data_IF_513192128489
#
_entry.id   IF_513192128489
#
_cell.length_a   1.000
_cell.length_b   1.000
_cell.length_c   1.000
_cell.angle_alpha   90.00
_cell.angle_beta   90.00
_cell.angle_gamma   90.00
#
_symmetry.space_group_name_H-M   'P 1'
#
loop_
_entity.id
_entity.type
_entity.pdbx_description
1 polymer ?
#
# COMPACT_ATOMS: atom_id res chain seq x y z
N UNK A 1 4.45 -10.73 4.25
CA UNK A 1 5.80 -11.06 3.29
C UNK A 1 5.18 -10.60 1.93
N UNK A 2 5.85 -10.76 1.07
CA UNK A 2 6.00 -10.70 -0.60
C UNK A 2 7.06 -11.96 -0.65
N UNK A 3 6.95 -12.57 -1.66
CA UNK A 3 7.76 -13.34 -2.34
C UNK A 3 7.34 -13.98 -3.76
N UNK A 4 8.18 -13.98 -4.64
CA UNK A 4 8.08 -14.99 -5.75
C UNK A 4 9.22 -15.80 -5.77
N UNK A 5 8.81 -17.00 -6.39
CA UNK A 5 10.06 -17.74 -6.73
C UNK A 5 10.73 -17.86 -8.43
N UNK A 6 11.79 -18.34 -8.95
CA UNK A 6 12.41 -18.70 -9.56
C UNK A 6 13.18 -19.78 -10.25
N UNK A 7 12.92 -19.68 -11.37
CA UNK A 7 13.92 -21.34 -11.83
C UNK A 7 15.01 -21.02 -12.32
N UNK A 8 16.10 -21.30 -12.18
CA UNK A 8 17.37 -20.80 -12.75
C UNK A 8 18.51 -22.10 -12.59
N UNK A 9 18.67 -22.19 -13.35
CA UNK A 9 20.30 -23.33 -13.47
C UNK A 9 21.41 -22.40 -13.31
N UNK A 10 22.06 -22.19 -12.66
CA UNK A 10 23.11 -21.16 -12.48
C UNK A 10 24.29 -20.98 -13.37
N UNK A 11 24.69 -20.74 -13.73
CA UNK A 11 26.60 -20.40 -14.31
C UNK A 11 27.28 -19.61 -13.91
N UNK A 12 28.74 -20.18 -13.45
CA UNK A 12 29.38 -18.96 -11.86
C UNK A 12 29.41 -17.60 -12.52
N UNK A 13 29.30 -17.28 -13.93
CA UNK A 13 29.35 -16.03 -14.04
C UNK A 13 27.96 -14.83 -14.35
N UNK A 14 27.03 -15.70 -13.93
CA UNK A 14 26.01 -14.98 -14.27
C UNK A 14 24.83 -13.94 -12.82
N UNK A 15 24.46 -12.85 -13.51
CA UNK A 15 24.07 -11.67 -12.83
C UNK A 15 22.51 -12.29 -12.67
N UNK A 16 22.11 -12.43 -11.79
CA UNK A 16 20.46 -12.04 -11.59
C UNK A 16 19.96 -10.61 -11.66
N UNK A 17 19.23 -9.86 -12.57
CA UNK A 17 18.82 -8.89 -12.45
C UNK A 17 17.26 -8.66 -12.29
N UNK A 18 17.13 -8.10 -10.97
CA UNK A 18 15.46 -8.72 -10.22
C UNK A 18 14.82 -7.14 -10.26
N UNK A 19 13.53 -6.54 -10.60
CA UNK A 19 13.01 -5.78 -10.79
C UNK A 19 11.89 -5.87 -9.69
N UNK A 20 11.41 -5.22 -8.70
CA UNK A 20 9.85 -5.51 -7.66
C UNK A 20 9.70 -3.63 -7.87
N UNK A 21 8.33 -3.98 -8.68
CA UNK A 21 6.94 -2.67 -8.75
C UNK A 21 6.20 -3.10 -7.41
N UNK A 22 5.90 -1.75 -6.97
CA UNK A 22 5.15 -1.85 -5.79
C UNK A 22 4.09 -0.80 -6.13
N UNK A 23 2.44 -0.97 -5.90
CA UNK A 23 1.86 -0.37 -6.23
C UNK A 23 1.74 -0.16 -7.66
N UNK A 24 1.87 -0.92 -8.68
CA UNK A 24 1.44 -0.79 -10.21
C UNK A 24 0.02 -0.08 -10.18
N UNK A 25 -0.26 0.81 -10.68
CA UNK A 25 -1.60 1.50 -11.29
C UNK A 25 -1.56 0.54 -12.17
N UNK A 26 -3.50 -0.14 -13.00
CA UNK A 26 -3.67 -0.35 -14.21
C UNK A 26 -3.85 1.60 -14.29
N UNK A 27 -2.87 1.18 -15.62
CA UNK A 27 -2.83 2.75 -16.03
C UNK A 27 -3.65 3.26 -16.67
N UNK A 28 -4.37 3.26 -17.02
CA UNK A 28 -5.48 3.72 -18.14
C UNK A 28 -6.71 4.70 -17.34
N UNK A 29 -7.36 4.17 -16.24
CA UNK A 29 -8.72 5.30 -16.06
C UNK A 29 -7.91 6.38 -15.08
N UNK A 30 -7.02 6.51 -14.07
CA UNK A 30 -6.24 7.65 -13.95
C UNK A 30 -5.42 8.42 -14.64
N UNK A 31 -4.81 7.61 -15.82
CA UNK A 31 -4.47 8.38 -16.78
C UNK A 31 -5.37 9.56 -17.42
N UNK A 32 -6.03 8.80 -18.00
CA UNK A 32 -7.43 9.28 -18.78
C UNK A 32 -8.38 10.75 -17.55
N UNK A 33 -8.27 10.63 -16.28
CA UNK A 33 -8.87 11.66 -15.55
C UNK A 33 -7.97 12.74 -15.74
N UNK A 34 -6.14 12.63 -15.49
CA UNK A 34 -5.45 13.57 -15.51
C UNK A 34 -5.25 13.96 -17.09
N UNK A 35 -5.49 13.74 -17.92
CA UNK A 35 -5.40 13.90 -19.34
C UNK A 35 -5.94 14.92 -19.69
N UNK A 36 -7.06 15.58 -19.56
CA UNK A 36 -7.75 16.73 -19.83
C UNK A 36 -7.69 18.48 -19.55
N UNK A 37 -7.34 19.27 -20.58
CA UNK A 37 -6.87 20.58 -19.86
C UNK A 37 -8.49 21.53 -19.96
N UNK A 38 -9.49 21.26 -19.40
CA UNK A 38 -10.77 21.70 -19.02
C UNK A 38 -10.34 22.87 -18.59
N UNK A 39 -9.58 23.19 -17.53
CA UNK A 39 -10.10 24.31 -16.71
C UNK A 39 -8.94 25.40 -17.57
N UNK A 40 -7.76 25.20 -18.19
CA UNK A 40 -7.47 25.66 -19.78
C UNK A 40 -8.39 26.45 -20.56
N UNK A 41 -9.37 25.91 -20.87
CA UNK A 41 -10.38 26.25 -22.09
C UNK A 41 -11.44 26.88 -21.19
N UNK A 42 -11.67 26.32 -19.87
CA UNK A 42 -13.11 27.71 -19.09
C UNK A 42 -11.82 29.20 -18.83
N UNK A 43 -10.91 29.28 -18.64
CA UNK A 43 -9.83 29.89 -18.27
C UNK A 43 -9.62 30.90 -19.43
N UNK A 44 -9.61 30.22 -21.05
CA UNK A 44 -9.54 31.17 -22.02
C UNK A 44 -10.52 31.55 -22.68
N UNK A 45 -11.90 30.90 -22.47
CA UNK A 45 -13.32 31.40 -22.68
C UNK A 45 -13.38 32.59 -21.65
N UNK A 46 -13.03 32.52 -20.33
CA UNK A 46 -13.35 33.55 -19.35
C UNK A 46 -12.53 34.85 -20.07
N UNK A 47 -11.48 34.46 -19.73
CA UNK A 47 -10.29 35.65 -20.67
C UNK A 47 -10.85 36.25 -22.07
N UNK A 48 -11.54 35.47 -23.05
CA UNK A 48 -12.10 36.07 -24.26
C UNK A 48 -12.94 36.89 -24.15
N UNK A 49 -13.83 36.07 -23.30
CA UNK A 49 -15.35 37.13 -23.38
C UNK A 49 -15.55 38.42 -22.39
N UNK A 50 -14.66 38.07 -21.09
CA UNK A 50 -14.54 39.41 -20.53
C UNK A 50 -14.27 40.56 -20.70
N UNK A 51 -13.91 40.97 -21.70
CA UNK A 51 -13.56 42.18 -22.39
C UNK A 51 -15.45 42.87 -22.89
N UNK A 52 -15.99 41.79 -23.27
CA UNK A 52 -17.45 42.02 -23.58
C UNK A 52 -18.27 42.30 -22.74
N UNK A 53 -17.92 41.69 -21.58
CA UNK A 53 -19.21 41.40 -20.42
C UNK A 53 -18.44 42.89 -19.38
N UNK A 54 -17.08 43.13 -19.52
CA UNK A 54 -17.08 44.74 -19.25
C UNK A 54 -17.68 45.70 -19.79
N UNK A 55 -17.67 45.87 -21.10
CA UNK A 55 -18.36 46.86 -21.70
C UNK A 55 -19.77 47.07 -21.49
N UNK A 56 -20.37 45.69 -20.89
CA UNK A 56 -21.78 45.66 -20.93
C UNK A 56 -21.91 46.14 -19.34
N UNK A 57 -21.52 46.10 -18.51
CA UNK A 57 -21.24 46.62 -17.37
C UNK A 57 -21.16 47.87 -17.29
N UNK A 58 -20.52 48.30 -17.82
CA UNK A 58 -20.44 50.02 -18.29
C UNK A 58 -21.11 50.59 -18.89
N UNK A 59 -22.20 50.21 -19.80
CA UNK A 59 -22.98 50.82 -20.34
C UNK A 59 -24.41 50.17 -19.82
N UNK A 60 -24.76 49.43 -19.43
CA UNK A 60 -25.85 49.17 -18.64
C UNK A 60 -26.31 49.18 -16.95
N UNK A 61 -25.20 48.40 -16.15
CA UNK A 61 -25.19 48.59 -15.14
C UNK A 61 -25.00 50.07 -14.69
N UNK A 62 -24.56 50.48 -14.80
CA UNK A 62 -23.73 52.03 -14.15
C UNK A 62 -24.92 52.96 -14.35
N UNK A 63 -25.60 52.42 -15.13
CA UNK A 63 -27.17 53.75 -15.03
C UNK A 63 -28.65 52.73 -14.57
N UNK A 64 -28.25 51.34 -13.94
CA UNK A 64 -28.96 51.06 -12.95
C UNK A 64 -29.16 51.98 -11.75
N UNK A 65 -29.85 52.63 -11.28
CA UNK A 65 -30.19 53.61 -9.87
C UNK A 65 -31.48 53.53 -9.40
N UNK A 66 -32.02 53.92 -8.35
CA UNK A 66 -33.01 53.65 -7.39
C UNK A 66 -33.89 53.90 -8.17
N UNK A 67 -34.28 54.96 -9.24
CA UNK A 67 -34.99 55.50 -9.92
C UNK A 67 -36.03 54.58 -10.79
N UNK A 68 -36.92 55.22 -11.97
CA UNK A 68 -37.72 54.46 -12.60
C UNK A 68 -36.01 54.45 -13.99
N UNK A 69 -35.91 53.06 -14.17
CA UNK A 69 -35.29 52.90 -15.27
C UNK A 69 -35.30 52.60 -16.40
N UNK A 70 -34.87 52.44 -17.40
CA UNK A 70 -35.60 52.01 -19.16
C UNK A 70 -35.36 50.65 -18.97
N UNK A 71 -36.69 49.41 -19.55
CA UNK A 71 -36.97 48.18 -19.16
C UNK A 71 -35.27 47.38 -20.03
N UNK A 72 -35.22 47.65 -20.87
CA UNK A 72 -33.94 47.94 -21.94
C UNK A 72 -32.49 48.00 -21.51
N UNK A 73 -32.58 48.83 -19.85
CA UNK A 73 -31.50 49.12 -19.53
C UNK A 73 -30.83 47.52 -18.48
N UNK A 74 -32.28 47.86 -17.43
CA UNK A 74 -32.48 46.29 -16.86
C UNK A 74 -32.38 44.82 -17.82
N UNK A 75 -32.32 44.55 -18.90
CA UNK A 75 -32.50 43.78 -19.59
C UNK A 75 -30.79 43.48 -20.03
N UNK A 76 -30.16 44.53 -20.40
CA UNK A 76 -28.70 44.41 -20.55
C UNK A 76 -27.94 44.32 -19.46
N UNK A 77 -28.33 45.06 -18.30
CA UNK A 77 -27.24 45.06 -16.84
C UNK A 77 -27.73 43.13 -16.32
N UNK A 78 -28.94 42.73 -16.47
CA UNK A 78 -28.92 41.78 -16.84
C UNK A 78 -28.11 40.38 -17.12
N UNK A 79 -28.09 40.48 -18.57
CA UNK A 79 -27.77 39.90 -19.07
C UNK A 79 -25.68 39.59 -19.37
N UNK A 80 -25.54 41.14 -18.78
CA UNK A 80 -24.05 41.03 -18.92
C UNK A 80 -23.42 40.17 -17.07
N UNK A 81 -24.58 40.35 -15.89
CA UNK A 81 -24.31 39.65 -14.69
C UNK A 81 -24.70 38.55 -15.34
N UNK A 82 -25.55 38.09 -15.58
CA UNK A 82 -25.96 36.15 -15.85
C UNK A 82 -24.17 35.41 -17.16
N UNK A 83 -24.10 36.39 -17.89
CA UNK A 83 -22.98 36.00 -18.53
C UNK A 83 -21.43 36.25 -17.66
N UNK A 84 -21.37 36.84 -16.63
CA UNK A 84 -20.23 36.82 -15.40
C UNK A 84 -20.26 35.82 -15.05
N UNK A 85 -21.14 35.72 -14.67
CA UNK A 85 -21.45 34.59 -13.48
C UNK A 85 -21.45 33.27 -14.12
N UNK A 86 -21.86 32.88 -15.34
CA UNK A 86 -21.87 31.54 -16.24
C UNK A 86 -20.52 31.11 -16.59
N UNK A 87 -19.75 32.07 -16.85
CA UNK A 87 -18.00 32.11 -17.21
C UNK A 87 -17.33 31.52 -15.70
N UNK A 88 -17.48 32.36 -14.76
CA UNK A 88 -17.01 32.53 -13.75
C UNK A 88 -16.85 30.95 -12.61
N UNK A 89 -18.55 30.55 -12.64
CA UNK A 89 -19.38 29.08 -12.45
C UNK A 89 -18.12 28.01 -13.18
N UNK A 90 -18.29 27.99 -14.29
CA UNK A 90 -17.38 27.67 -15.22
C UNK A 90 -16.02 27.36 -14.83
N UNK A 91 -14.96 28.86 -14.60
CA UNK A 91 -13.80 28.32 -14.38
C UNK A 91 -13.78 27.75 -12.68
N UNK A 92 -14.58 28.30 -11.78
CA UNK A 92 -14.73 28.05 -10.64
C UNK A 92 -14.94 26.35 -10.64
N UNK A 93 -16.24 25.99 -11.49
CA UNK A 93 -16.40 24.34 -11.01
C UNK A 93 -14.58 23.17 -11.82
N UNK A 94 -14.25 23.82 -12.58
CA UNK A 94 -13.52 23.19 -13.43
C UNK A 94 -12.38 23.28 -12.07
N UNK A 95 -11.36 24.31 -11.68
CA UNK A 95 -11.37 24.46 -10.26
C UNK A 95 -10.97 23.80 -9.31
N UNK A 96 -12.59 23.85 -9.01
CA UNK A 96 -12.70 22.60 -7.88
C UNK A 96 -12.22 21.45 -8.27
N UNK A 97 -12.77 20.79 -9.54
CA UNK A 97 -12.54 19.33 -9.91
C UNK A 97 -10.71 19.37 -10.07
N UNK A 98 -10.12 20.46 -10.66
CA UNK A 98 -8.39 20.07 -10.79
C UNK A 98 -8.07 20.09 -9.36
N UNK A 99 -8.59 20.64 -8.50
CA UNK A 99 -7.83 20.86 -6.92
C UNK A 99 -8.34 19.09 -6.40
N UNK A 100 -9.89 18.91 -7.02
CA UNK A 100 -10.15 17.46 -6.44
C UNK A 100 -9.57 16.84 -6.84
N UNK A 101 -9.18 16.36 -8.27
CA UNK A 101 -8.50 15.86 -8.80
C UNK A 101 -6.84 15.52 -7.91
N UNK A 102 -6.47 16.37 -8.03
CA UNK A 102 -4.76 16.57 -7.36
C UNK A 102 -4.70 15.78 -5.92
N UNK A 103 -6.00 16.46 -4.95
CA UNK A 103 -6.22 15.61 -3.83
C UNK A 103 -6.21 13.83 -3.91
N UNK A 104 -7.22 13.80 -5.05
CA UNK A 104 -7.14 12.18 -5.22
C UNK A 104 -6.10 11.67 -5.14
N UNK A 105 -5.31 12.22 -6.34
CA UNK A 105 -3.70 11.51 -7.03
C UNK A 105 -2.89 11.62 -6.00
N UNK A 106 -3.03 12.66 -5.03
CA UNK A 106 -2.00 12.46 -4.23
C UNK A 106 -2.19 11.71 -2.84
N UNK A 107 -3.64 11.25 -3.00
CA UNK A 107 -4.03 9.87 -1.83
C UNK A 107 -3.85 8.48 -2.64
N UNK A 108 -3.48 8.61 -3.37
CA UNK A 108 -3.30 7.12 -4.00
C UNK A 108 -1.98 6.57 -3.99
N UNK A 109 -1.83 5.43 -3.69
CA UNK A 109 -0.56 4.59 -3.02
C UNK A 109 0.70 5.18 -4.31
N UNK A 110 1.86 5.56 -4.04
CA UNK A 110 2.69 5.73 -4.35
C UNK A 110 3.69 4.87 -5.26
N UNK A 111 3.56 4.67 -6.76
CA UNK A 111 4.39 3.44 -7.17
C UNK A 111 6.07 3.72 -6.76
N UNK A 112 6.59 2.25 -6.31
CA UNK A 112 8.03 2.80 -5.85
C UNK A 112 8.25 1.26 -6.88
N UNK A 113 9.15 1.77 -7.27
CA UNK A 113 10.53 0.46 -8.57
C UNK A 113 11.74 0.56 -7.79
N UNK A 114 11.73 -1.22 -7.15
CA UNK A 114 12.85 -1.99 -7.02
C UNK A 114 13.55 -2.37 -7.86
N UNK A 115 15.41 -2.02 -7.86
CA UNK A 115 15.85 -2.90 -8.92
C UNK A 115 17.38 -3.08 -8.01
N UNK A 116 17.62 -4.55 -7.88
CA UNK A 116 18.54 -5.06 -7.53
C UNK A 116 19.10 -6.30 -8.48
N UNK A 117 21.03 -6.36 -7.94
CA UNK A 117 21.38 -7.36 -8.81
C UNK A 117 22.24 -8.25 -8.15
N UNK A 118 22.14 -9.68 -8.38
CA UNK A 118 22.68 -10.57 -7.28
C UNK A 118 23.13 -11.60 -8.24
N UNK A 119 24.27 -12.24 -7.58
CA UNK A 119 25.20 -13.59 -8.43
C UNK A 119 25.05 -14.43 -6.91
N UNK A 120 25.52 -15.51 -7.01
CA UNK A 120 26.04 -16.60 -5.61
C UNK A 120 27.31 -16.65 -5.76
N UNK A 121 28.14 -16.89 -4.98
CA UNK A 121 29.38 -16.43 -4.60
C UNK A 121 29.66 -17.91 -4.00
N UNK A 122 30.71 -18.07 -3.91
CA UNK A 122 31.46 -19.24 -2.51
C UNK A 122 33.36 -19.25 -3.33
N UNK A 123 34.27 -19.31 -2.72
CA UNK A 123 35.51 -18.86 -2.77
C UNK A 123 36.04 -20.90 -3.54
N UNK A 124 35.32 -21.92 -3.31
CA UNK A 124 35.32 -23.39 -3.57
C UNK A 124 33.78 -23.91 -3.68
N UNK A 125 34.22 -24.88 -4.36
CA UNK A 125 33.02 -26.23 -3.70
C UNK A 125 32.68 -26.49 -2.75
N UNK A 126 33.47 -26.09 -1.43
CA UNK A 126 33.43 -27.15 -0.34
C UNK A 126 33.34 -25.62 0.75
N UNK A 127 33.23 -24.32 -0.21
CA UNK A 127 32.96 -23.12 0.45
C UNK A 127 31.29 -22.32 1.02
N UNK A 128 31.13 -21.96 1.91
CA UNK A 128 29.77 -21.75 2.52
C UNK A 128 29.50 -20.92 1.12
N UNK A 129 27.95 -21.53 0.47
CA UNK A 129 27.21 -20.13 -0.28
C UNK A 129 27.08 -18.71 -0.33
N UNK A 130 27.03 -18.13 -0.59
CA UNK A 130 26.84 -16.37 -0.29
C UNK A 130 26.05 -15.95 -0.93
N UNK A 131 24.75 -15.41 -1.33
CA UNK A 131 24.22 -14.71 -2.29
C UNK A 131 24.95 -13.11 -1.99
N UNK A 132 25.20 -12.79 -3.34
CA UNK A 132 25.75 -11.37 -2.80
C UNK A 132 24.88 -10.46 -3.82
N UNK A 133 24.26 -9.54 -3.24
CA UNK A 133 23.81 -8.18 -3.82
C UNK A 133 24.65 -7.18 -4.10
N UNK A 134 24.89 -6.30 -5.19
CA UNK A 134 25.97 -5.89 -5.79
C UNK A 134 25.50 -4.75 -6.24
N UNK A 135 24.21 -4.17 -6.15
CA UNK A 135 23.31 -2.95 -6.46
C UNK A 135 21.97 -2.81 -6.17
N UNK A 136 21.68 -2.05 -5.50
CA UNK A 136 20.18 -1.65 -5.07
C UNK A 136 19.99 -0.45 -5.63
N UNK A 137 18.59 -0.21 -6.37
CA UNK A 137 17.84 1.22 -6.78
C UNK A 137 16.63 1.38 -6.66
N UNK A 138 16.60 2.38 -5.46
CA UNK A 138 14.75 2.94 -5.39
C UNK A 138 14.30 3.80 -5.94
N UNK A 139 13.50 3.21 -7.40
CA UNK A 139 13.31 4.47 -8.23
C UNK A 139 14.11 5.36 -8.95
N UNK A 140 15.41 4.40 -9.33
CA UNK A 140 16.57 4.61 -9.69
C UNK A 140 17.75 5.42 -9.00
N UNK A 141 17.67 5.70 -7.78
CA UNK A 141 18.41 6.24 -6.78
C UNK A 141 19.11 5.27 -6.05
N UNK A 142 20.37 5.19 -6.06
CA UNK A 142 21.43 4.20 -5.02
C UNK A 142 20.31 4.15 -3.44
N UNK A 143 20.27 2.74 -3.23
CA UNK A 143 20.03 2.75 -1.96
C UNK A 143 20.79 2.62 -0.76
N UNK A 144 21.07 2.20 0.37
CA UNK A 144 21.79 2.26 1.42
C UNK A 144 21.03 0.99 2.54
N UNK A 145 22.00 0.28 2.81
CA UNK A 145 21.26 -1.16 3.53
C UNK A 145 21.51 -1.04 5.17
N UNK A 146 20.94 -0.91 5.77
CA UNK A 146 20.92 -1.01 7.50
C UNK A 146 20.91 -2.75 7.80
N UNK A 147 21.47 -3.07 8.48
CA UNK A 147 21.11 -4.01 9.55
C UNK A 147 20.33 -3.36 10.89
N UNK A 148 19.34 -4.69 11.29
CA UNK A 148 18.45 -4.42 12.07
C UNK A 148 19.19 -4.72 13.29
N UNK A 149 18.09 -4.72 14.25
CA UNK A 149 18.42 -5.48 15.59
C UNK A 149 18.45 -7.15 15.63
N UNK A 150 17.66 -7.85 14.53
CA UNK A 150 17.61 -9.17 14.64
C UNK A 150 19.00 -8.96 13.83
N UNK A 151 19.93 -10.88 14.63
CA UNK A 151 20.81 -10.89 13.53
C UNK A 151 20.55 -11.68 12.77
N UNK A 152 18.92 -12.56 12.38
CA UNK A 152 18.13 -13.02 10.91
C UNK A 152 18.57 -12.03 10.15
N UNK A 153 17.98 -11.34 9.95
CA UNK A 153 18.24 -9.77 9.31
C UNK A 153 16.31 -9.32 8.90
N UNK A 154 15.37 -10.23 9.60
CA UNK A 154 14.43 -9.64 9.24
C UNK A 154 13.68 -8.18 9.08
N UNK A 155 14.51 -7.49 10.11
CA UNK A 155 14.32 -6.15 10.28
C UNK A 155 14.62 -5.32 9.62
N UNK A 156 16.00 -5.94 8.39
CA UNK A 156 17.06 -5.29 7.89
C UNK A 156 16.31 -4.46 6.80
N UNK A 157 16.80 -3.02 6.62
CA UNK A 157 16.00 -1.98 5.92
C UNK A 157 16.76 -1.67 4.87
N UNK A 158 15.98 -1.17 3.66
CA UNK A 158 16.92 -0.44 2.41
C UNK A 158 16.41 1.00 2.56
N UNK A 159 17.27 1.55 2.14
CA UNK A 159 16.51 3.05 2.05
C UNK A 159 17.69 4.46 0.95
N UNK A 160 16.84 4.68 -0.35
CA UNK A 160 17.42 5.93 -0.64
C UNK A 160 17.39 7.36 -0.07
N UNK A 161 16.94 7.40 1.00
CA UNK A 161 17.12 8.63 1.99
C UNK A 161 15.30 9.61 1.62
N UNK A 162 14.47 9.00 0.84
CA UNK A 162 13.09 9.68 0.72
C UNK A 162 12.47 8.04 1.51
N UNK A 163 12.62 6.74 0.82
CA UNK A 163 11.85 5.48 0.69
C UNK A 163 11.84 4.90 1.66
N UNK A 164 11.56 4.19 2.38
CA UNK A 164 12.35 2.82 3.47
C UNK A 164 11.87 2.07 3.38
N UNK A 165 12.12 0.59 3.30
CA UNK A 165 11.37 -0.88 2.53
C UNK A 165 12.29 -1.61 3.49
N UNK A 166 11.72 -3.05 3.94
CA UNK A 166 12.50 -3.99 4.17
C UNK A 166 13.68 -4.69 3.57
N UNK A 167 14.53 -5.11 3.62
CA UNK A 167 15.27 -5.37 2.76
C UNK A 167 15.14 -6.85 2.39
N UNK A 168 15.68 -6.98 1.00
CA UNK A 168 15.50 -8.11 -0.24
C UNK A 168 16.15 -9.33 0.61
N UNK A 169 15.64 -10.58 0.69
CA UNK A 169 16.40 -12.00 0.71
C UNK A 169 16.29 -12.63 -0.27
N UNK A 170 17.04 -13.07 -0.67
CA UNK A 170 17.00 -14.39 -1.41
C UNK A 170 17.86 -15.72 -0.87
N UNK A 171 16.28 -16.91 -0.63
CA UNK A 171 16.79 -17.65 -0.40
C UNK A 171 17.13 -18.64 -1.30
N UNK A 172 17.59 -20.35 -0.59
CA UNK A 172 17.62 -21.27 -1.59
C UNK A 172 17.35 -21.98 -0.25
N UNK A 173 16.37 -23.19 -1.17
CA UNK A 173 15.84 -24.22 -0.24
C UNK A 173 15.69 -23.76 1.14
N UNK A 174 14.67 -23.12 1.47
CA UNK A 174 14.03 -22.14 2.52
C UNK A 174 13.22 -23.30 3.99
N UNK A 175 12.89 -24.62 3.50
CA UNK A 175 12.31 -25.64 4.08
C UNK A 175 13.79 -26.34 5.16
N UNK A 176 14.80 -25.80 4.06
CA UNK A 176 15.96 -26.17 5.24
C UNK A 176 17.19 -25.45 5.81
N UNK A 177 17.17 -24.12 4.98
CA UNK A 177 18.50 -23.14 5.27
C UNK A 177 17.70 -21.37 5.44
N UNK A 178 17.97 -20.97 6.57
CA UNK A 178 17.17 -19.54 6.87
C UNK A 178 18.79 -18.32 6.70
N UNK A 179 18.38 -17.83 5.29
CA UNK A 179 19.11 -16.75 4.98
C UNK A 179 19.70 -15.65 6.07
N UNK A 180 21.07 -15.78 6.26
CA UNK A 180 21.31 -14.60 6.98
C UNK A 180 22.24 -14.08 6.76
N UNK A 181 21.88 -12.24 7.23
CA UNK A 181 22.69 -11.40 6.20
C UNK A 181 24.50 -11.31 6.98
N UNK A 182 25.24 -11.20 6.16
CA UNK A 182 26.61 -11.04 7.10
C UNK A 182 26.94 -9.83 7.52
N UNK A 183 26.95 -9.25 8.57
CA UNK A 183 27.17 -7.88 9.47
C UNK A 183 28.44 -6.99 8.37
N UNK A 184 29.13 -7.41 8.21
CA UNK A 184 29.81 -6.52 7.14
C UNK A 184 30.19 -7.56 5.94
N UNK A 185 29.95 -7.12 4.85
CA UNK A 185 29.68 -7.40 2.95
C UNK A 185 30.96 -7.31 2.91
N UNK A 186 31.07 -7.96 2.26
CA UNK A 186 32.78 -8.26 0.97
C UNK A 186 32.61 -6.31 0.26
N UNK A 187 33.70 -6.28 -0.02
CA UNK A 187 34.13 -4.92 -0.71
C UNK A 187 33.19 -4.59 -2.25
N UNK A 188 32.30 -3.63 -2.14
CA UNK A 188 31.81 -3.44 -3.45
C UNK A 188 30.04 -4.35 -3.31
N UNK A 189 29.75 -4.88 -2.32
CA UNK A 189 28.40 -5.78 -1.49
C UNK A 189 27.89 -4.91 -1.32
N UNK A 190 26.42 -4.88 -1.49
CA UNK A 190 25.68 -3.87 -0.89
C UNK A 190 25.26 -4.76 0.21
N UNK A 191 24.57 -6.25 0.30
CA UNK A 191 24.39 -7.28 1.02
C UNK A 191 24.79 -8.50 0.79
N UNK A 192 25.22 -9.17 1.89
CA UNK A 192 25.62 -10.31 1.47
C UNK A 192 24.85 -11.85 2.49
N UNK A 193 23.91 -12.64 2.18
CA UNK A 193 23.62 -13.56 2.87
C UNK A 193 24.37 -15.15 2.73
N UNK A 194 24.77 -15.57 4.24
CA UNK A 194 25.24 -16.85 4.30
C UNK A 194 23.63 -17.81 4.51
N UNK A 195 24.08 -18.98 3.95
CA UNK A 195 22.42 -20.18 4.68
C UNK A 195 23.29 -21.05 5.43
N UNK A 196 22.59 -20.85 6.84
CA UNK A 196 22.24 -21.38 7.95
C UNK A 196 21.47 -22.43 8.26
N UNK A 197 21.95 -23.69 8.79
CA UNK A 197 20.61 -25.05 8.34
C UNK A 197 19.92 -24.04 9.47
N UNK A 198 18.71 -24.61 9.42
CA UNK A 198 17.05 -24.47 10.47
C UNK A 198 17.28 -25.77 11.33
N UNK A 199 17.03 -25.63 12.67
CA UNK A 199 17.53 -26.59 13.64
C UNK A 199 16.90 -28.38 13.11
N UNK A 200 17.82 -28.97 13.13
CA UNK A 200 18.08 -29.89 12.85
C UNK A 200 17.65 -30.58 11.49
N UNK A 201 17.91 -29.91 10.48
CA UNK A 201 17.52 -30.17 9.08
C UNK A 201 18.75 -29.91 7.84
N UNK A 202 19.33 -30.02 8.51
CA UNK A 202 20.90 -29.98 7.64
C UNK A 202 22.12 -29.97 8.89
N UNK A 203 23.39 -30.42 8.17
CA UNK A 203 24.77 -30.26 8.88
C UNK A 203 25.34 -29.57 8.21
N UNK A 204 25.45 -28.42 9.08
CA UNK A 204 26.45 -27.36 8.66
C UNK A 204 25.73 -26.42 7.45
N UNK A 205 26.02 -24.97 7.12
CA UNK A 205 25.61 -24.29 6.40
C UNK A 205 25.94 -24.91 4.72
N UNK A 206 25.03 -24.48 3.77
CA UNK A 206 25.16 -24.52 2.35
C UNK A 206 25.81 -24.35 1.87
N UNK A 207 27.03 -25.57 1.22
CA UNK A 207 27.80 -25.13 0.48
C UNK A 207 28.07 -24.91 -1.06
N UNK A 208 28.42 -23.75 -1.41
CA UNK A 208 28.68 -23.58 -2.25
C UNK A 208 28.23 -24.14 -3.76
N UNK A 209 29.52 -25.54 -3.83
CA UNK A 209 28.93 -26.64 -4.79
C UNK A 209 27.48 -27.01 -4.83
N UNK A 210 27.09 -27.35 -3.68
CA UNK A 210 25.11 -27.78 -3.27
C UNK A 210 24.43 -27.07 -3.85
N UNK A 211 24.49 -25.10 -3.66
CA UNK A 211 23.75 -24.37 -3.68
C UNK A 211 23.58 -24.10 -5.31
N UNK A 212 24.61 -24.11 -6.45
CA UNK A 212 24.84 -24.45 -8.05
C UNK A 212 23.66 -25.07 -8.54
N UNK A 213 23.31 -26.56 -7.43
CA UNK A 213 22.31 -27.79 -8.09
C UNK A 213 21.24 -27.33 -7.84
N UNK A 214 21.20 -26.61 -6.38
CA UNK A 214 19.55 -26.21 -6.32
C UNK A 214 18.77 -24.99 -6.91
N UNK A 215 18.15 -25.22 -8.50
CA UNK A 215 18.13 -24.59 -9.07
C UNK A 215 16.99 -23.23 -8.90
N UNK A 216 15.99 -23.81 -7.72
CA UNK A 216 14.90 -22.53 -7.30
C UNK A 216 15.65 -21.62 -5.96
N UNK A 217 15.29 -20.25 -6.38
CA UNK A 217 15.79 -19.45 -6.11
C UNK A 217 14.10 -18.41 -5.40
N UNK A 218 14.05 -17.60 -4.06
CA UNK A 218 13.01 -17.38 -3.87
C UNK A 218 13.54 -15.86 -3.32
N UNK A 219 12.62 -15.34 -4.03
CA UNK A 219 12.92 -13.60 -3.11
C UNK A 219 11.79 -13.40 -2.54
N UNK A 220 12.16 -12.51 -1.39
CA UNK A 220 11.36 -12.14 -0.72
C UNK A 220 11.73 -10.89 -0.22
N UNK A 221 10.58 -9.98 -0.11
CA UNK A 221 10.71 -8.75 0.97
C UNK A 221 9.86 -9.27 2.53
N UNK A 222 10.15 -8.90 3.22
CA UNK A 222 9.90 -9.80 4.29
C UNK A 222 9.00 -8.28 5.24
N UNK A 223 7.88 -9.14 5.67
CA UNK A 223 7.38 -7.54 6.69
C UNK A 223 6.95 -6.23 5.79
N UNK A 224 6.86 -6.52 4.61
CA UNK A 224 6.30 -5.50 3.55
C UNK A 224 4.95 -5.13 4.32
N UNK A 225 4.50 -3.55 4.42
CA UNK A 225 3.07 -2.87 4.07
C UNK A 225 2.16 -3.28 3.46
N UNK A 226 1.48 -4.42 3.47
CA UNK A 226 0.70 -4.66 2.44
C UNK A 226 -0.95 -3.33 2.59
N UNK A 227 -0.82 -2.45 3.74
CA UNK A 227 -1.88 -1.44 3.24
C UNK A 227 -1.01 -0.42 2.61
N UNK A 228 0.02 0.07 2.60
CA UNK A 228 0.39 0.86 2.22
C UNK A 228 1.07 0.76 0.02
N UNK A 229 1.50 -0.49 0.63
CA UNK A 229 1.90 -1.37 -0.87
C UNK A 229 0.81 -2.45 -1.20
N UNK A 230 -0.06 -2.37 -1.95
CA UNK A 230 -1.32 -2.62 -2.64
C UNK A 230 -1.22 -3.80 -3.93
N UNK A 231 -0.03 -3.83 -4.12
CA UNK A 231 0.15 -4.74 -4.97
C UNK A 231 1.70 -4.84 -5.33
N UNK A 232 1.92 -5.92 -5.93
CA UNK A 232 3.44 -5.81 -6.67
C UNK A 232 3.51 -6.36 -7.92
N UNK A 233 4.55 -6.09 -8.19
CA UNK A 233 4.97 -7.05 -9.93
C UNK A 233 6.41 -7.08 -9.72
N UNK A 234 7.05 -8.19 -10.06
CA UNK A 234 8.14 -8.75 -10.22
C UNK A 234 8.46 -8.99 -11.63
N UNK A 235 9.61 -8.90 -11.99
CA UNK A 235 10.71 -9.12 -12.88
C UNK A 235 11.97 -9.51 -13.10
N UNK A 236 12.42 -10.61 -13.83
CA UNK A 236 13.50 -10.58 -13.47
C UNK A 236 13.96 -10.82 -15.12
N UNK A 237 15.65 -10.99 -15.47
CA UNK A 237 16.37 -11.74 -16.11
C UNK A 237 17.69 -11.62 -16.13
N UNK A 238 18.80 -12.87 -16.81
CA UNK A 238 20.16 -12.84 -16.42
C UNK A 238 20.94 -12.43 -17.39
N UNK A 239 21.92 -11.76 -16.71
CA UNK A 239 23.42 -11.26 -17.78
C UNK A 239 24.24 -11.60 -17.16
N UNK A 240 24.92 -12.26 -18.36
CA UNK A 240 26.42 -12.95 -18.30
C UNK A 240 27.03 -12.28 -18.93
N UNK A 241 28.37 -12.38 -17.84
CA UNK A 241 29.57 -11.55 -18.24
C UNK A 241 29.45 -10.41 -17.83
N UNK A 242 28.73 -9.73 -17.05
CA UNK A 242 28.21 -8.44 -16.61
C UNK A 242 30.03 -8.34 -15.54
N UNK A 243 29.95 -9.18 -14.42
CA UNK A 243 31.38 -9.52 -13.82
C UNK A 243 32.17 -10.47 -14.01
N UNK A 244 33.03 -10.84 -14.90
CA UNK A 244 33.59 -10.82 -15.68
C UNK A 244 35.32 -10.85 -14.85
N UNK A 245 35.42 -9.85 -13.74
CA UNK A 245 36.61 -9.68 -12.64
C UNK A 245 35.43 -9.95 -11.45
N UNK A 246 36.62 -10.48 -10.07
CA UNK A 246 36.22 -9.92 -8.53
C UNK A 246 35.21 -8.92 -8.34
N UNK A 247 34.23 -8.77 -7.40
CA UNK A 247 33.26 -7.41 -7.49
C UNK A 247 34.25 -6.49 -6.90
N UNK A 248 35.11 -6.94 -6.37
CA UNK A 248 35.98 -5.67 -5.76
C UNK A 248 36.73 -5.08 -6.52
N UNK A 249 37.05 -5.27 -7.72
CA UNK A 249 37.28 -4.86 -8.88
C UNK A 249 36.76 -4.13 -9.91
N UNK A 250 35.24 -4.58 -9.43
CA UNK A 250 34.31 -4.09 -10.81
C UNK A 250 34.05 -2.27 -11.11
N UNK A 251 34.66 -1.96 -9.97
CA UNK A 251 34.55 -0.02 -10.14
C UNK A 251 35.59 0.58 -11.29
N UNK A 252 36.98 -0.49 -11.25
CA UNK A 252 38.12 -0.65 -12.00
C UNK A 252 37.70 -1.18 -13.57
N UNK A 253 37.02 -1.86 -13.80
CA UNK A 253 36.99 -3.02 -14.99
C UNK A 253 35.79 -3.12 -15.51
N UNK A 254 35.35 -3.05 -16.46
CA UNK A 254 33.93 -3.40 -17.00
C UNK A 254 33.98 -3.81 -18.49
N UNK A 255 32.99 -4.86 -18.17
CA UNK A 255 32.94 -5.88 -19.65
C UNK A 255 32.12 -4.92 -20.48
N UNK A 256 32.79 -5.12 -21.78
CA UNK A 256 32.26 -4.25 -23.00
C UNK A 256 31.20 -4.68 -23.10
N UNK A 257 30.42 -3.77 -23.81
CA UNK A 257 28.48 -4.02 -24.26
C UNK A 257 28.19 -5.57 -25.17
N UNK A 258 29.24 -5.40 -25.89
CA UNK A 258 28.99 -6.75 -26.75
C UNK A 258 29.65 -8.10 -26.52
N UNK A 259 29.75 -7.95 -25.48
CA UNK A 259 30.51 -9.23 -24.46
C UNK A 259 29.22 -9.54 -23.40
N UNK A 260 28.42 -9.14 -23.08
CA UNK A 260 27.26 -9.00 -22.81
C UNK A 260 26.44 -9.81 -22.92
N UNK A 261 25.43 -11.16 -22.57
CA UNK A 261 24.57 -11.83 -23.23
C UNK A 261 23.59 -11.63 -21.68
N UNK A 262 22.26 -10.90 -22.67
CA UNK A 262 21.30 -11.24 -21.47
C UNK A 262 19.95 -11.85 -21.82
N UNK A 263 19.21 -12.79 -20.93
CA UNK A 263 17.88 -13.35 -21.81
C UNK A 263 16.94 -12.16 -21.76
N UNK A 264 15.90 -12.85 -22.57
CA UNK A 264 14.35 -11.61 -22.13
C UNK A 264 14.44 -11.55 -20.84
N UNK A 265 13.83 -10.26 -20.65
CA UNK A 265 12.84 -9.85 -19.04
C UNK A 265 11.57 -11.07 -18.90
N UNK A 266 11.62 -12.04 -17.82
CA UNK A 266 10.18 -12.52 -17.37
C UNK A 266 9.66 -11.81 -16.65
N UNK A 267 8.41 -11.47 -16.76
CA UNK A 267 7.06 -11.22 -15.50
C UNK A 267 6.28 -11.50 -15.09
N UNK A 268 5.73 -11.91 -13.97
CA UNK A 268 4.27 -12.24 -14.16
C UNK A 268 3.42 -11.99 -15.18
N UNK A 269 2.38 -12.01 -15.67
CA UNK A 269 0.95 -11.58 -16.66
C UNK A 269 0.63 -10.26 -15.66
N UNK A 270 -0.09 -10.39 -14.30
CA UNK A 270 -0.78 -9.62 -14.03
C UNK A 270 0.02 -9.46 -12.68
N UNK A 271 -0.10 -7.90 -12.24
CA UNK A 271 0.19 -7.37 -10.65
C UNK A 271 -0.40 -8.54 -9.36
N UNK A 272 0.30 -9.00 -8.38
CA UNK A 272 -0.19 -9.62 -7.32
C UNK A 272 -0.84 -8.50 -6.11
N UNK A 273 -1.81 -8.89 -5.96
CA UNK A 273 -2.64 -8.23 -4.44
C UNK A 273 -2.28 -9.49 -3.27
N UNK A 274 -1.44 -8.91 -2.45
CA UNK A 274 -1.49 -9.50 -1.41
C UNK A 274 -3.08 -9.87 -0.31
N UNK A 275 -3.05 -10.52 0.30
CA UNK A 275 -4.13 -10.86 1.42
C UNK A 275 -4.22 -11.31 2.52
N UNK A 276 -4.06 -10.38 3.47
CA UNK A 276 -4.38 -11.48 4.62
C UNK A 276 -5.36 -11.51 5.01
N UNK A 277 -5.48 -13.00 5.78
CA UNK A 277 -6.98 -13.48 6.08
C UNK A 277 -6.73 -13.65 7.73
N UNK A 278 -7.68 -13.25 8.31
CA UNK A 278 -7.91 -13.71 9.92
C UNK A 278 -9.43 -14.05 10.03
N UNK A 279 -9.16 -15.88 10.83
CA UNK A 279 -10.33 -16.41 11.19
C UNK A 279 -11.47 -15.01 12.23
N UNK A 280 -10.36 -14.95 13.48
CA UNK A 280 -11.08 -14.42 14.25
C UNK A 280 -10.06 -13.18 14.82
N UNK A 281 -10.20 -11.62 15.62
CA UNK A 281 -9.49 -11.05 16.30
C UNK A 281 -10.25 -10.38 17.63
N UNK A 282 -9.85 -10.67 18.81
CA UNK A 282 -10.76 -10.08 19.76
C UNK A 282 -10.74 -8.57 20.34
N UNK A 283 -11.51 -7.34 20.03
CA UNK A 283 -11.10 -6.45 20.32
C UNK A 283 -10.94 -6.15 22.39
N UNK A 284 -11.36 -7.17 23.16
CA UNK A 284 -10.97 -7.41 24.28
C UNK A 284 -9.51 -7.02 25.26
N UNK A 285 -8.74 -7.53 23.84
CA UNK A 285 -7.61 -7.60 24.10
C UNK A 285 -6.64 -5.96 23.31
N UNK A 286 -7.54 -5.11 22.43
CA UNK A 286 -6.93 -3.82 22.37
C UNK A 286 -6.66 -2.68 23.44
N UNK A 287 -5.14 -2.45 23.31
CA UNK A 287 -5.34 -1.01 24.43
C UNK A 287 -4.68 0.09 23.50
N UNK A 288 -5.03 1.30 23.79
CA UNK A 288 -6.06 1.28 25.15
C UNK A 288 -7.24 1.22 25.65
N UNK A 289 -7.77 0.59 26.69
CA UNK A 289 -9.15 0.62 26.34
C UNK A 289 -9.63 2.54 27.02
N UNK A 290 -9.81 2.74 25.83
CA UNK A 290 -10.66 4.18 25.98
C UNK A 290 -12.11 4.22 27.00
N UNK A 291 -12.45 5.32 27.67
CA UNK A 291 -13.56 5.38 28.14
C UNK A 291 -15.07 5.08 27.27
N UNK A 292 -14.88 5.27 25.83
CA UNK A 292 -15.66 5.36 24.72
C UNK A 292 -16.17 4.18 23.99
N UNK A 293 -16.23 2.91 25.12
CA UNK A 293 -16.80 1.77 24.88
C UNK A 293 -16.25 0.94 23.42
N UNK A 294 -16.66 0.64 22.36
CA UNK A 294 -17.17 -0.14 20.99
C UNK A 294 -15.75 0.94 20.21
N UNK A 295 -16.06 2.00 20.01
CA UNK A 295 -15.33 3.22 19.79
C UNK A 295 -14.17 3.50 20.21
N UNK A 296 -13.53 3.70 21.65
CA UNK A 296 -12.41 3.38 21.68
C UNK A 296 -11.60 2.04 21.72
N UNK A 297 -12.23 1.28 21.82
CA UNK A 297 -11.14 -0.08 20.97
C UNK A 297 -11.46 -0.53 19.19
N UNK A 298 -12.25 0.30 18.46
CA UNK A 298 -12.30 0.51 17.62
C UNK A 298 -11.08 1.49 16.75
N UNK A 299 -10.77 2.47 17.57
CA UNK A 299 -9.74 3.29 17.03
C UNK A 299 -8.53 2.88 17.59
N UNK A 300 -8.18 2.45 18.93
CA UNK A 300 -7.15 1.06 19.09
C UNK A 300 -6.64 0.41 18.39
N UNK A 301 -7.93 -0.29 17.67
CA UNK A 301 -7.66 -1.68 16.66
C UNK A 301 -6.69 -0.67 15.24
N UNK A 302 -7.42 0.03 14.59
CA UNK A 302 -7.14 0.84 13.71
C UNK A 302 -5.80 1.86 13.85
N UNK A 303 -5.45 2.16 15.32
CA UNK A 303 -4.14 2.69 15.21
C UNK A 303 -3.01 1.67 15.62
N UNK A 304 -3.07 0.30 16.10
CA UNK A 304 -2.14 -0.86 15.88
C UNK A 304 -2.24 -0.91 14.46
N UNK A 305 -3.43 -0.89 13.71
CA UNK A 305 -3.20 -2.15 12.56
C UNK A 305 -2.72 -0.95 11.38
N UNK A 306 -2.46 0.25 11.73
CA UNK A 306 -2.35 1.34 10.65
C UNK A 306 -0.36 2.28 11.73
N UNK A 307 -0.16 1.06 12.31
CA UNK A 307 0.99 1.40 12.80
C UNK A 307 2.13 1.30 12.13
N UNK A 308 3.37 2.70 11.74
CA UNK A 308 4.25 2.46 10.89
C UNK A 308 4.20 3.24 9.30
N UNK A 309 2.73 3.10 9.34
CA UNK A 309 1.84 4.10 8.19
C UNK A 309 2.35 5.62 8.02
N UNK A 310 2.40 6.32 7.10
CA UNK A 310 3.01 7.89 7.10
C UNK A 310 1.26 8.71 6.39
N UNK A 311 0.70 8.74 6.41
CA UNK A 311 -0.78 8.44 6.29
C UNK A 311 -0.75 9.34 4.50
N UNK A 312 -0.05 8.82 3.97
CA UNK A 312 -0.15 9.34 2.24
C UNK A 312 -1.15 7.79 1.78
N UNK A 313 -1.41 6.76 2.42
CA UNK A 313 -2.36 6.10 1.10
C UNK A 313 -3.28 5.94 1.94
N UNK A 314 -4.20 5.94 0.57
CA UNK A 314 -5.77 5.41 0.57
C UNK A 314 -6.15 4.22 0.87
N UNK A 315 -6.91 3.72 1.84
CA UNK A 315 -7.65 2.49 1.60
C UNK A 315 -9.19 2.04 1.66
N UNK A 316 -9.87 1.34 0.83
CA UNK A 316 -11.69 1.39 1.13
C UNK A 316 -12.23 -0.11 2.13
N UNK A 317 -12.83 0.65 2.90
CA UNK A 317 -13.10 -0.52 4.44
C UNK A 317 -14.25 -0.60 4.72
N UNK A 318 -15.14 -1.77 4.43
CA UNK A 318 -16.16 -2.34 4.89
C UNK A 318 -16.60 -3.10 6.10
N UNK A 319 -17.53 -2.82 7.04
CA UNK A 319 -17.98 -3.53 7.85
C UNK A 319 -19.02 -4.22 8.09
N UNK A 320 -19.20 -5.06 8.44
CA UNK A 320 -20.91 -5.72 9.09
C UNK A 320 -21.11 -6.44 10.37
N UNK A 321 -22.12 -5.42 11.41
CA UNK A 321 -22.09 -5.58 12.75
C UNK A 321 -22.86 -6.10 12.84
N UNK A 322 -22.70 -7.40 13.79
CA UNK A 322 -23.60 -8.51 14.47
C UNK A 322 -23.74 -8.29 15.94
N UNK A 323 -24.63 -8.35 16.24
CA UNK A 323 -25.15 -8.77 17.99
C UNK A 323 -25.13 -10.71 17.84
N UNK A 324 -24.03 -11.37 18.59
CA UNK A 324 -24.31 -12.92 19.09
C UNK A 324 -24.61 -13.04 20.80
N UNK A 325 -25.08 -13.97 20.91
CA UNK A 325 -25.24 -14.59 22.18
C UNK A 325 -25.95 -16.07 22.25
N UNK A 326 -25.49 -16.69 22.89
CA UNK A 326 -25.31 -18.19 23.39
C UNK A 326 -27.12 -18.54 23.91
N UNK A 327 -27.89 -19.32 23.03
CA UNK A 327 -28.82 -19.89 23.35
C UNK A 327 -28.76 -20.53 25.17
N UNK A 328 -27.86 -21.55 25.02
CA UNK A 328 -27.10 -22.07 26.21
C UNK A 328 -26.43 -21.63 26.67
N UNK A 329 -25.85 -21.05 27.72
CA UNK A 329 -24.56 -20.82 28.26
C UNK A 329 -23.99 -22.05 28.55
N UNK A 330 -22.55 -21.78 27.75
CA UNK A 330 -21.43 -22.66 27.96
C UNK A 330 -21.37 -24.05 27.30
N UNK A 331 -22.73 -23.99 26.19
CA UNK A 331 -22.47 -25.12 25.09
C UNK A 331 -21.99 -24.57 23.72
N UNK A 332 -20.76 -24.98 23.52
CA UNK A 332 -19.95 -24.47 22.50
C UNK A 332 -20.40 -25.36 21.17
N UNK A 333 -21.46 -26.11 21.51
CA UNK A 333 -22.01 -27.02 20.25
C UNK A 333 -22.92 -26.49 19.21
N UNK A 334 -23.93 -25.83 20.21
CA UNK A 334 -24.61 -25.27 19.29
C UNK A 334 -24.47 -23.85 18.52
N UNK A 335 -24.51 -23.50 17.10
CA UNK A 335 -24.50 -22.19 17.26
C UNK A 335 -24.76 -21.03 17.68
N UNK A 336 -24.12 -19.94 17.83
CA UNK A 336 -24.96 -19.01 18.53
C UNK A 336 -25.80 -17.93 17.41
N UNK A 337 -26.89 -17.29 18.85
CA UNK A 337 -27.78 -16.58 17.75
C UNK A 337 -27.13 -15.61 16.96
N UNK A 338 -27.41 -14.88 16.03
CA UNK A 338 -26.49 -13.88 15.48
C UNK A 338 -27.78 -12.95 14.57
N UNK A 339 -27.70 -11.43 15.44
CA UNK A 339 -29.09 -10.74 14.58
C UNK A 339 -27.92 -9.50 14.15
N UNK A 340 -28.43 -9.41 12.88
CA UNK A 340 -27.51 -8.06 12.07
C UNK A 340 -27.96 -7.31 12.98
N UNK A 341 -26.75 -6.15 12.43
CA UNK A 341 -26.97 -4.80 13.61
C UNK A 341 -26.76 -3.79 12.55
N UNK A 342 -25.98 -3.74 11.97
CA UNK A 342 -25.18 -2.43 10.91
C UNK A 342 -24.57 -2.80 10.30
N UNK A 343 -24.71 -2.28 8.79
CA UNK A 343 -23.49 -2.41 7.63
C UNK A 343 -22.68 -1.01 7.00
N UNK A 344 -21.33 -1.17 6.86
CA UNK A 344 -21.35 0.22 5.95
C UNK A 344 -20.56 -0.45 4.93
N UNK A 345 -21.00 0.44 3.56
CA UNK A 345 -20.50 -0.06 2.49
C UNK A 345 -18.66 0.65 2.62
N UNK A 346 -18.57 -0.53 1.37
CA UNK A 346 -16.94 0.21 1.12
C UNK A 346 -16.58 1.62 1.47
N UNK A 347 -16.35 2.35 2.53
CA UNK A 347 -15.73 3.75 2.84
C UNK A 347 -14.78 4.21 2.81
N UNK A 348 -14.15 5.28 1.96
CA UNK A 348 -12.60 5.73 1.93
C UNK A 348 -12.11 6.07 3.09
N UNK A 349 -10.79 5.34 3.71
CA UNK A 349 -10.03 5.91 4.78
C UNK A 349 -8.58 6.24 4.20
N UNK A 350 -8.29 6.75 4.98
CA UNK A 350 -6.52 7.25 4.87
C UNK A 350 -6.01 6.23 6.24
N UNK A 351 -4.74 5.64 5.53
CA UNK A 351 -3.93 4.74 6.87
C UNK A 351 -2.87 5.24 7.46
N UNK A 352 -3.23 5.96 8.88
CA UNK A 352 -2.78 6.53 8.98
C UNK A 352 -2.71 6.27 10.94
N UNK A 353 -1.84 5.66 11.58
CA UNK A 353 -1.77 5.80 12.94
C UNK A 353 -2.23 6.60 14.31
N UNK A 354 -1.54 8.14 13.55
CA UNK A 354 -1.75 9.39 14.30
C UNK A 354 -3.59 9.51 14.60
N UNK A 355 -4.13 9.44 12.93
CA UNK A 355 -5.81 9.85 13.00
C UNK A 355 -5.88 8.55 12.93
N UNK A 356 -7.40 8.37 14.11
CA UNK A 356 -8.33 7.26 13.21
C UNK A 356 -9.60 7.70 12.81
N UNK A 357 -9.45 6.30 12.02
CA UNK A 357 -10.66 6.97 10.79
C UNK A 357 -11.92 7.11 11.14
N UNK A 358 -12.72 7.86 10.51
CA UNK A 358 -13.47 8.92 10.59
C UNK A 358 -15.00 7.88 10.47
N UNK A 359 -14.85 6.99 9.97
CA UNK A 359 -15.96 5.87 10.17
C UNK A 359 -16.31 5.57 11.74
N UNK A 360 -15.17 5.06 12.31
CA UNK A 360 -15.42 4.33 13.60
C UNK A 360 -16.71 4.90 14.51
N UNK A 361 -16.57 6.19 14.33
CA UNK A 361 -17.67 7.25 15.30
C UNK A 361 -18.91 6.79 15.02
N UNK A 362 -19.55 6.87 13.61
CA UNK A 362 -20.77 6.35 13.10
C UNK A 362 -21.20 4.85 13.33
N UNK A 363 -19.92 4.12 13.23
CA UNK A 363 -20.30 2.39 12.91
C UNK A 363 -20.89 2.12 14.77
N UNK A 364 -19.67 2.62 15.40
CA UNK A 364 -20.33 2.17 16.69
C UNK A 364 -21.58 3.06 17.48
N UNK A 365 -22.04 4.18 17.11
CA UNK A 365 -23.19 5.27 17.39
C UNK A 365 -24.06 4.26 16.40
N UNK A 366 -23.66 3.24 15.86
CA UNK A 366 -25.33 2.39 15.24
C UNK A 366 -25.23 1.60 16.01
N UNK A 367 -24.43 0.74 16.79
CA UNK A 367 -24.14 -0.47 17.34
C UNK A 367 -25.25 -0.04 18.75
N UNK A 368 -24.77 1.33 19.37
CA UNK A 368 -25.02 1.55 20.55
C UNK A 368 -26.53 1.90 20.27
N UNK A 369 -27.12 2.52 20.00
CA UNK A 369 -28.25 3.21 19.41
C UNK A 369 -29.35 2.25 19.53
N UNK A 370 -28.85 0.84 18.32
CA UNK A 370 -29.63 -0.20 18.16
C UNK A 370 -29.85 -1.10 19.56
N UNK A 371 -28.68 -1.29 20.38
CA UNK A 371 -28.26 -2.11 21.70
C UNK A 371 -29.59 -0.77 22.65
N UNK A 372 -30.14 -0.37 22.74
CA UNK A 372 -30.50 1.04 23.68
C UNK A 372 -32.13 0.86 22.98
N UNK A 373 -32.09 0.57 21.42
CA UNK A 373 -33.94 0.41 20.98
C UNK A 373 -34.01 -0.77 21.92
N UNK A 374 -33.37 -2.18 21.21
CA UNK A 374 -33.63 -2.80 20.95
C UNK A 374 -33.73 -4.05 22.57
N UNK A 375 -32.97 -3.70 23.45
CA UNK A 375 -32.80 -4.41 24.86
C UNK A 375 -32.35 -5.82 24.43
N UNK A 376 -31.33 -6.22 23.40
CA UNK A 376 -31.00 -7.50 23.72
C UNK A 376 -30.18 -8.11 24.69
N UNK A 377 -30.85 -9.22 24.70
CA UNK A 377 -30.29 -9.98 26.13
C UNK A 377 -28.84 -9.99 26.67
N UNK A 378 -28.72 -9.39 27.62
CA UNK A 378 -27.16 -9.48 28.29
C UNK A 378 -26.79 -11.18 28.55
N UNK A 379 -27.66 -12.07 28.74
CA UNK A 379 -27.94 -13.74 29.52
C UNK A 379 -26.69 -13.80 27.90
N UNK A 380 -25.93 -15.24 27.94
CA UNK A 380 -25.21 -16.00 26.94
C UNK A 380 -24.13 -15.96 26.39
N UNK A 381 -23.27 -14.70 26.90
CA UNK A 381 -22.10 -14.23 26.63
C UNK A 381 -22.11 -13.49 25.62
N UNK A 382 -23.11 -12.39 25.34
CA UNK A 382 -23.28 -11.79 24.56
C UNK A 382 -22.29 -10.70 24.02
N UNK A 383 -22.11 -10.79 22.55
CA UNK A 383 -20.81 -9.81 21.87
C UNK A 383 -21.40 -8.99 20.55
N UNK A 384 -20.37 -8.47 20.55
CA UNK A 384 -20.40 -7.74 18.74
C UNK A 384 -20.12 -8.56 18.11
N UNK A 385 -20.19 -9.04 17.06
CA UNK A 385 -19.16 -9.04 15.87
C UNK A 385 -19.21 -8.75 14.86
N UNK A 386 -18.14 -8.20 14.76
CA UNK A 386 -17.73 -7.42 13.36
C UNK A 386 -17.03 -8.09 12.18
N UNK A 387 -17.61 -8.53 11.06
CA UNK A 387 -16.65 -8.32 9.84
C UNK A 387 -16.24 -7.44 9.40
N UNK A 388 -14.57 -7.72 9.14
CA UNK A 388 -13.91 -6.63 8.14
C UNK A 388 -13.27 -6.67 6.85
N UNK A 389 -13.32 -5.96 6.03
CA UNK A 389 -12.66 -5.82 4.82
C UNK A 389 -12.14 -4.39 4.81
N UNK A 390 -10.65 -4.75 4.48
CA UNK A 390 -10.01 -3.48 3.93
C UNK A 390 -9.52 -4.10 2.27
N UNK A 391 -9.48 -2.73 1.30
CA UNK A 391 -9.71 -2.98 0.21
C UNK A 391 -8.58 -2.08 -0.56
N UNK A 392 -7.40 -1.67 -1.73
CA UNK A 392 -6.93 -1.42 -1.62
C UNK A 392 -7.05 -0.30 -2.68
N UNK A 393 -7.21 1.34 -2.74
CA UNK A 393 -7.59 2.42 -3.11
C UNK A 393 -7.09 2.40 -4.57
N UNK A 394 -6.50 1.19 -5.19
CA UNK A 394 -6.34 0.96 -6.31
C UNK A 394 -7.81 0.21 -7.20
N UNK A 395 -8.00 0.13 -8.15
CA UNK A 395 -9.22 -0.32 -9.64
C UNK A 395 -9.83 -1.77 -9.55
N UNK A 396 -8.61 -2.23 -8.45
CA UNK A 396 -8.60 -3.87 -8.65
C UNK A 396 -9.89 -4.37 -7.61
N UNK A 397 -9.90 -3.19 -6.97
CA UNK A 397 -10.65 -3.78 -5.28
C UNK A 397 -11.16 -5.49 -4.75
N UNK A 398 -9.66 -5.66 -4.68
CA UNK A 398 -9.22 -7.16 -3.82
C UNK A 398 -9.42 -6.84 -2.32
N UNK A 399 -9.78 -7.68 -1.36
CA UNK A 399 -9.66 -7.35 -0.06
C UNK A 399 -8.05 -7.35 0.15
N UNK A 400 -7.50 -6.60 0.23
CA UNK A 400 -5.86 -6.58 1.32
C UNK A 400 -5.74 -7.55 2.50
N UNK A 401 -7.12 -7.08 3.44
CA UNK A 401 -7.20 -7.62 4.40
C UNK A 401 -8.26 -7.55 5.04
N UNK A 402 -8.53 -9.12 5.51
CA UNK A 402 -10.61 -9.47 5.97
C UNK A 402 -9.98 -10.42 7.31
N UNK A 403 -10.56 -9.19 8.27
CA UNK A 403 -10.89 -10.63 9.45
C UNK A 403 -12.54 -10.40 9.76
N UNK A 404 -12.61 -12.16 9.68
CA UNK A 404 -13.79 -13.04 9.36
C UNK A 404 -14.60 -12.62 10.71
N UNK A 405 -14.56 -12.68 12.12
CA UNK A 405 -15.16 -11.97 13.21
C UNK A 405 -14.02 -10.70 14.30
N UNK A 406 -14.42 -10.08 14.31
CA UNK A 406 -13.72 -8.64 15.12
C UNK A 406 -14.87 -8.75 16.12
N UNK A 407 -14.12 -9.33 17.13
CA UNK A 407 -15.34 -9.49 18.35
C UNK A 407 -14.80 -8.85 19.62
N UNK A 408 -16.07 -7.95 20.52
CA UNK A 408 -16.35 -7.39 21.35
C UNK A 408 -17.13 -7.95 22.41
N UNK A 409 -16.62 -8.22 23.83
CA UNK A 409 -17.69 -8.95 24.58
C UNK A 409 -18.29 -7.68 25.51
N UNK A 410 -19.98 -8.01 25.16
CA UNK A 410 -20.63 -6.89 26.02
C UNK A 410 -20.42 -7.14 27.37
N UNK A 411 -20.17 -6.33 28.17
CA UNK A 411 -20.49 -6.14 29.87
C UNK A 411 -21.85 -5.82 29.97
N UNK A 412 -22.27 -6.03 31.03
CA UNK A 412 -23.71 -5.31 31.53
C UNK A 412 -22.64 -3.84 32.36
N UNK A 413 -23.62 -3.08 31.83
CA UNK A 413 -23.52 -1.61 32.57
C UNK A 413 -23.66 -1.62 34.05
N UNK A 414 -22.54 -1.70 35.07
CA UNK A 414 -23.04 -1.10 36.06
C UNK A 414 -23.75 -0.43 36.44
N UNK A 415 -24.87 -0.29 37.27
CA UNK A 415 -26.12 0.39 36.77
C UNK A 415 -26.32 1.52 37.20
#
# INVERSE_FOLDING_TARGET
DYSFQYLYPQAAQDLVQTTIELNTTPDAAVRSLLEKPELFQALAQFVTAYPGILADFNRYLRLVNGGVVAQGVVDGARRAVEAFTTYLEAVASEHAKEVALRAMAAALPQRVRIDFASLLAGESDEADARTEIVSILIDGVPATWKLGADPGGRDATISNGTITLPAMVVQIAPEEYDAVPLPTPPENVVIAYVYVPRDGSADGNLKYGEARNIPTRTVLLPGIDVLAYQNAWSSIYVQRNKLLFPVEDSARVATRDGFLFQTPVVRFADPIVPRLAYPAFSLDTVQPVGPDGLEGRLNGFYEGLFSGGDGSTSVDVSMSGAYSYQLIPGNTQLPRISLPVTLMPPTGAAVSASTPPTFTVPFAAAVDVWRRNTHPTLDGDPQVNIGLQVFGGTSDKQPLLSVADLSLSVQAADG
#
